data_IF_843493318870
#
_entry.id   IF_843493318870
#
_cell.length_a   1.000
_cell.length_b   1.000
_cell.length_c   1.000
_cell.angle_alpha   90.00
_cell.angle_beta   90.00
_cell.angle_gamma   90.00
#
_symmetry.space_group_name_H-M   'P 1'
#
loop_
_entity.id
_entity.type
_entity.pdbx_description
1 polymer ?
#
# COMPACT_ATOMS: atom_id res chain seq x y z
N UNK A 1 36.22 -9.77 6.43
CA UNK A 1 35.82 -9.56 7.64
C UNK A 1 34.39 -10.04 7.57
N UNK A 2 33.51 -11.20 8.20
CA UNK A 2 32.24 -11.67 7.97
C UNK A 2 31.83 -11.52 9.12
N UNK A 3 30.23 -11.08 9.13
CA UNK A 3 29.86 -10.71 10.69
C UNK A 3 29.07 -11.80 11.04
N UNK A 4 28.77 -12.13 12.46
CA UNK A 4 28.45 -13.16 12.97
C UNK A 4 27.51 -12.82 13.84
N UNK A 5 26.60 -13.42 13.78
CA UNK A 5 25.15 -13.30 14.77
C UNK A 5 25.14 -14.11 15.99
N UNK A 6 24.69 -13.64 17.13
CA UNK A 6 24.91 -13.89 18.84
C UNK A 6 23.35 -15.36 18.44
N UNK A 7 23.65 -15.99 18.40
CA UNK A 7 22.90 -17.33 18.52
C UNK A 7 21.80 -17.74 19.50
N UNK A 8 22.37 -16.74 20.79
CA UNK A 8 21.49 -16.75 22.06
C UNK A 8 21.74 -15.64 22.64
N UNK A 9 21.12 -15.24 23.99
CA UNK A 9 20.87 -14.05 24.33
C UNK A 9 22.19 -14.05 25.23
N UNK A 10 22.82 -12.71 25.47
CA UNK A 10 23.97 -12.89 26.22
C UNK A 10 24.47 -13.34 27.69
N UNK A 11 23.30 -13.28 27.57
CA UNK A 11 23.20 -13.61 29.88
C UNK A 11 23.53 -15.22 29.74
N UNK A 12 22.60 -15.93 28.85
CA UNK A 12 22.82 -17.68 28.61
C UNK A 12 23.78 -18.02 28.33
N UNK A 13 24.62 -16.90 26.83
CA UNK A 13 26.07 -17.06 26.89
C UNK A 13 26.77 -16.97 27.82
N UNK A 14 26.88 -16.17 28.67
CA UNK A 14 27.47 -15.96 29.72
C UNK A 14 27.85 -16.86 30.92
N UNK A 15 26.15 -17.30 31.05
CA UNK A 15 26.28 -18.91 32.27
C UNK A 15 27.10 -20.15 31.38
N UNK A 16 26.85 -20.27 30.20
CA UNK A 16 27.34 -21.33 29.19
C UNK A 16 29.23 -21.42 29.74
N UNK A 17 29.52 -20.02 29.39
CA UNK A 17 30.95 -19.67 28.94
C UNK A 17 31.39 -19.83 30.47
N UNK A 18 30.81 -19.58 31.65
CA UNK A 18 31.05 -20.23 33.13
C UNK A 18 31.18 -21.77 33.03
N UNK A 19 30.01 -22.59 32.68
CA UNK A 19 30.07 -23.87 32.83
C UNK A 19 31.23 -24.47 32.22
N UNK A 20 31.71 -23.73 30.72
CA UNK A 20 32.67 -24.41 29.88
C UNK A 20 34.18 -23.98 30.65
N UNK A 21 34.06 -22.71 31.59
CA UNK A 21 35.64 -22.54 31.69
C UNK A 21 35.86 -21.83 33.55
N UNK A 22 35.73 -22.66 34.08
CA UNK A 22 35.09 -22.49 35.39
C UNK A 22 36.72 -21.68 36.21
N UNK A 23 37.28 -22.06 35.55
CA UNK A 23 38.80 -21.51 35.78
C UNK A 23 38.89 -20.27 35.42
N UNK A 24 38.07 -19.16 34.52
CA UNK A 24 38.21 -18.35 34.28
C UNK A 24 37.03 -17.23 34.39
N UNK A 25 36.72 -16.79 35.64
CA UNK A 25 36.03 -16.43 35.99
C UNK A 25 36.09 -14.97 35.47
N UNK A 26 35.07 -14.67 34.22
CA UNK A 26 34.49 -13.36 33.53
C UNK A 26 33.25 -12.86 34.25
N UNK A 27 32.75 -11.28 35.06
CA UNK A 27 31.62 -11.23 35.18
C UNK A 27 31.02 -10.67 33.88
N UNK A 28 29.67 -10.91 34.19
CA UNK A 28 29.06 -10.58 32.82
C UNK A 28 28.84 -9.09 32.21
N UNK A 29 29.45 -8.34 32.73
CA UNK A 29 29.82 -6.95 32.23
C UNK A 29 31.14 -6.79 31.50
N UNK A 30 31.99 -7.59 32.08
CA UNK A 30 33.44 -7.43 31.12
C UNK A 30 33.10 -8.65 29.82
N UNK A 31 32.27 -10.27 30.32
CA UNK A 31 31.81 -10.62 28.95
C UNK A 31 31.20 -9.69 27.68
N UNK A 32 30.19 -8.95 28.60
CA UNK A 32 29.54 -8.26 27.03
C UNK A 32 30.42 -7.49 26.41
N UNK A 33 31.34 -6.49 27.09
CA UNK A 33 33.04 -6.19 26.39
C UNK A 33 33.63 -6.86 25.54
N UNK A 34 33.82 -8.02 25.97
CA UNK A 34 34.59 -8.60 25.06
C UNK A 34 34.22 -9.14 24.03
N UNK A 35 33.22 -9.13 23.58
CA UNK A 35 32.19 -9.70 22.67
C UNK A 35 32.74 -8.74 21.32
N UNK A 36 33.60 -9.23 20.34
CA UNK A 36 34.28 -8.79 18.92
C UNK A 36 32.96 -8.13 18.27
N UNK A 37 33.61 -6.80 17.79
CA UNK A 37 32.72 -5.96 16.97
C UNK A 37 31.88 -6.51 16.10
N UNK A 38 32.48 -7.15 15.59
CA UNK A 38 31.73 -8.01 14.32
C UNK A 38 30.60 -8.96 14.58
N UNK A 39 30.40 -9.20 15.98
CA UNK A 39 29.77 -10.14 16.55
C UNK A 39 28.13 -9.18 17.08
N UNK A 40 27.57 -9.39 16.51
CA UNK A 40 26.16 -8.51 16.22
C UNK A 40 24.41 -9.44 16.40
N UNK A 41 23.71 -8.53 17.51
CA UNK A 41 22.31 -9.08 17.56
C UNK A 41 21.95 -8.75 16.69
N UNK A 42 20.77 -9.73 15.71
CA UNK A 42 19.81 -9.43 14.83
C UNK A 42 18.96 -8.56 15.58
N UNK A 43 18.48 -7.21 14.46
CA UNK A 43 17.75 -6.58 14.88
C UNK A 43 16.66 -6.76 14.03
N UNK A 44 15.53 -5.89 14.37
CA UNK A 44 14.10 -6.38 13.24
C UNK A 44 14.17 -5.93 12.02
N UNK A 45 15.04 -4.49 11.67
CA UNK A 45 15.85 -4.53 10.40
C UNK A 45 16.73 -5.25 9.56
N UNK A 46 17.08 -6.07 10.24
CA UNK A 46 17.54 -7.24 9.30
C UNK A 46 16.51 -8.36 8.40
N UNK A 47 15.57 -8.30 9.50
CA UNK A 47 14.33 -9.14 8.51
C UNK A 47 13.84 -8.57 7.18
N UNK A 48 14.05 -8.93 6.21
CA UNK A 48 13.60 -8.98 4.83
C UNK A 48 12.23 -9.39 5.58
N UNK A 49 10.95 -8.34 5.15
CA UNK A 49 9.81 -8.29 5.69
C UNK A 49 8.82 -7.84 4.90
N UNK A 50 7.45 -8.19 3.88
CA UNK A 50 6.86 -7.67 3.09
C UNK A 50 7.19 -8.10 1.90
N UNK A 51 7.40 -9.30 1.45
CA UNK A 51 8.26 -9.98 0.64
C UNK A 51 6.73 -10.58 -0.33
N UNK A 52 6.85 -10.63 -1.44
CA UNK A 52 5.90 -11.03 -2.62
C UNK A 52 6.29 -12.81 -2.75
N UNK A 53 5.42 -13.50 -2.30
CA UNK A 53 5.23 -15.08 -3.08
C UNK A 53 6.03 -15.59 -4.21
N UNK A 54 5.29 -14.60 -4.93
CA UNK A 54 6.18 -14.72 -6.60
C UNK A 54 7.33 -14.71 -6.61
N UNK A 55 7.61 -13.43 -5.82
CA UNK A 55 9.68 -13.83 -5.78
C UNK A 55 10.36 -14.19 -4.94
N UNK A 56 9.88 -14.70 -3.69
CA UNK A 56 10.15 -15.53 -2.62
C UNK A 56 10.35 -17.10 -3.65
N UNK A 57 9.21 -17.67 -3.89
CA UNK A 57 9.03 -18.88 -4.42
C UNK A 57 9.93 -19.02 -5.57
N UNK A 58 10.40 -18.13 -6.54
CA UNK A 58 11.46 -18.09 -7.50
C UNK A 58 12.70 -18.00 -7.21
N UNK A 59 12.57 -17.52 -5.88
CA UNK A 59 14.26 -17.53 -5.43
C UNK A 59 14.45 -18.91 -5.10
N UNK A 60 13.57 -19.69 -4.55
CA UNK A 60 14.13 -20.87 -3.40
C UNK A 60 14.67 -21.64 -4.94
N UNK A 61 13.24 -21.89 -6.28
CA UNK A 61 13.39 -22.51 -7.17
C UNK A 61 14.82 -22.84 -7.63
N UNK A 62 15.02 -21.36 -8.00
CA UNK A 62 16.53 -21.19 -8.66
C UNK A 62 17.84 -21.32 -8.00
N UNK A 63 17.72 -20.96 -6.36
CA UNK A 63 18.53 -21.48 -5.46
C UNK A 63 18.91 -22.80 -5.57
N UNK A 64 17.68 -23.71 -5.52
CA UNK A 64 18.17 -24.79 -5.60
C UNK A 64 18.55 -25.61 -7.06
N UNK A 65 18.00 -25.09 -7.96
CA UNK A 65 18.49 -25.38 -9.06
C UNK A 65 20.29 -24.90 -9.31
N UNK A 66 20.51 -23.93 -8.94
CA UNK A 66 21.98 -23.79 -8.77
C UNK A 66 22.78 -24.43 -7.90
N UNK A 67 21.90 -25.08 -6.83
CA UNK A 67 22.81 -26.10 -5.60
C UNK A 67 22.87 -27.89 -6.45
N UNK A 68 22.01 -27.39 -7.19
CA UNK A 68 22.02 -29.08 -8.17
C UNK A 68 22.63 -28.83 -9.73
N UNK A 69 23.47 -27.53 -9.76
CA UNK A 69 24.31 -27.32 -10.87
C UNK A 69 23.64 -27.48 -12.10
N UNK A 70 22.30 -27.15 -12.42
CA UNK A 70 21.64 -27.46 -13.33
C UNK A 70 21.09 -25.69 -14.19
N UNK A 71 22.09 -24.48 -13.35
CA UNK A 71 22.17 -23.12 -13.80
C UNK A 71 23.56 -22.38 -13.19
N UNK A 72 24.22 -21.60 -13.99
CA UNK A 72 25.15 -21.33 -13.51
C UNK A 72 24.96 -19.81 -12.47
N UNK A 73 23.57 -19.55 -12.43
CA UNK A 73 23.52 -18.05 -11.32
C UNK A 73 22.15 -18.23 -10.85
N UNK A 74 22.91 -17.73 -9.14
CA UNK A 74 21.46 -17.88 -8.50
C UNK A 74 20.73 -16.68 -8.07
N UNK A 75 21.37 -15.71 -9.52
CA UNK A 75 20.53 -14.37 -9.17
C UNK A 75 19.44 -14.35 -10.38
N UNK A 76 18.43 -13.85 -9.92
CA UNK A 76 17.01 -14.04 -10.54
C UNK A 76 17.25 -13.27 -12.03
N UNK A 77 17.43 -11.96 -11.85
CA UNK A 77 17.39 -10.74 -12.88
C UNK A 77 18.71 -11.52 -13.67
N UNK A 78 19.53 -11.61 -13.64
CA UNK A 78 20.57 -12.51 -14.44
C UNK A 78 20.12 -13.94 -15.05
N UNK A 79 19.45 -14.49 -13.97
CA UNK A 79 18.93 -15.92 -14.92
C UNK A 79 17.78 -15.49 -16.29
N UNK A 80 16.68 -14.20 -15.57
CA UNK A 80 15.90 -13.72 -17.13
C UNK A 80 16.65 -13.19 -18.22
N UNK A 81 17.76 -12.70 -17.95
CA UNK A 81 18.59 -11.60 -18.87
C UNK A 81 18.83 -12.93 -19.83
N UNK A 82 19.58 -14.23 -19.44
CA UNK A 82 20.02 -15.14 -20.06
C UNK A 82 18.70 -16.13 -21.13
N UNK A 83 17.75 -15.87 -20.19
CA UNK A 83 16.22 -16.61 -20.55
C UNK A 83 15.65 -16.00 -21.83
N UNK A 84 15.39 -14.87 -21.72
CA UNK A 84 14.79 -13.59 -22.56
C UNK A 84 15.50 -12.94 -23.48
N UNK A 85 14.95 -12.78 -24.76
CA UNK A 85 15.91 -12.18 -25.85
C UNK A 85 15.76 -10.66 -25.41
N UNK A 86 15.20 -9.76 -24.67
CA UNK A 86 15.11 -8.40 -23.93
C UNK A 86 14.19 -8.70 -23.24
N UNK A 87 14.81 -8.30 -22.12
CA UNK A 87 13.51 -8.06 -21.03
C UNK A 87 12.88 -7.22 -21.52
N UNK A 88 13.25 -6.22 -21.57
CA UNK A 88 12.78 -4.29 -22.01
C UNK A 88 11.06 -4.81 -22.71
N UNK A 89 11.48 -6.31 -23.87
CA UNK A 89 10.32 -6.50 -24.77
C UNK A 89 8.98 -7.66 -24.12
N UNK A 90 7.79 -6.72 -24.34
CA UNK A 90 7.14 -7.37 -23.84
C UNK A 90 7.00 -8.80 -24.13
N UNK A 91 6.54 -9.50 -25.86
CA UNK A 91 6.76 -10.64 -26.09
C UNK A 91 7.58 -11.77 -25.36
N UNK A 92 8.99 -11.04 -25.72
CA UNK A 92 10.09 -11.77 -24.77
C UNK A 92 9.46 -12.58 -23.26
N UNK A 93 9.36 -11.06 -22.42
CA UNK A 93 8.78 -11.59 -21.10
C UNK A 93 7.40 -12.09 -20.92
N UNK A 94 6.63 -12.22 -21.84
CA UNK A 94 5.12 -12.53 -21.94
C UNK A 94 5.80 -13.94 -21.88
N UNK A 95 6.50 -14.85 -22.59
CA UNK A 95 6.82 -16.05 -23.17
C UNK A 95 5.79 -16.02 -24.42
N UNK A 96 5.69 -15.17 -25.22
CA UNK A 96 4.80 -15.38 -26.67
C UNK A 96 6.46 -14.70 -27.65
N UNK A 97 7.28 -15.11 -27.36
CA UNK A 97 8.47 -14.55 -28.46
C UNK A 97 8.75 -16.10 -29.17
N UNK A 98 8.98 -15.73 -30.51
CA UNK A 98 9.52 -17.19 -30.91
C UNK A 98 10.52 -17.81 -31.29
N UNK A 99 11.39 -17.03 -30.24
CA UNK A 99 13.24 -17.20 -30.14
C UNK A 99 13.19 -18.08 -28.72
N UNK A 100 12.31 -17.23 -27.71
CA UNK A 100 12.68 -17.21 -26.48
C UNK A 100 11.81 -18.24 -26.00
N UNK A 101 10.33 -18.39 -26.40
CA UNK A 101 9.00 -18.74 -25.59
C UNK A 101 9.62 -20.29 -25.23
N UNK A 102 10.28 -21.07 -25.80
CA UNK A 102 10.79 -22.27 -25.57
C UNK A 102 12.15 -22.96 -24.85
N UNK A 103 13.21 -21.44 -24.64
CA UNK A 103 13.97 -21.66 -24.09
C UNK A 103 13.59 -22.47 -22.09
N UNK A 104 14.12 -23.20 -21.83
CA UNK A 104 14.01 -23.84 -21.06
C UNK A 104 15.31 -24.18 -20.13
N UNK A 105 15.38 -25.15 -18.39
CA UNK A 105 16.53 -25.53 -18.31
C UNK A 105 17.07 -26.85 -19.07
N UNK A 106 17.80 -26.86 -19.20
CA UNK A 106 18.93 -28.11 -20.00
C UNK A 106 18.97 -28.95 -18.76
N UNK A 107 18.84 -30.68 -19.37
CA UNK A 107 18.73 -31.51 -18.16
C UNK A 107 19.12 -32.70 -19.22
N UNK A 108 20.01 -33.43 -18.30
CA UNK A 108 20.31 -34.94 -18.40
C UNK A 108 19.13 -35.68 -17.84
N UNK A 109 19.31 -36.69 -18.75
CA UNK A 109 18.16 -38.00 -18.08
C UNK A 109 18.34 -38.67 -16.42
N UNK A 110 19.60 -38.78 -16.12
CA UNK A 110 20.05 -39.07 -14.62
C UNK A 110 19.65 -37.91 -13.36
N UNK A 111 19.83 -37.21 -13.93
CA UNK A 111 19.11 -35.50 -12.92
C UNK A 111 18.07 -35.60 -12.50
N UNK A 112 16.87 -36.45 -13.50
CA UNK A 112 15.28 -36.33 -13.35
C UNK A 112 14.73 -37.24 -12.15
N UNK A 113 15.73 -38.31 -11.35
CA UNK A 113 15.65 -38.96 -10.28
C UNK A 113 15.81 -38.27 -8.96
N UNK A 114 16.67 -37.15 -9.14
CA UNK A 114 17.28 -37.45 -8.00
C UNK A 114 16.45 -36.49 -6.85
N UNK A 115 16.65 -36.95 -5.70
CA UNK A 115 15.71 -36.66 -4.38
C UNK A 115 15.99 -34.95 -3.96
N UNK A 116 15.67 -34.34 -4.16
CA UNK A 116 15.47 -32.96 -3.40
C UNK A 116 14.18 -31.78 -2.70
N UNK A 117 15.01 -31.17 -1.61
CA UNK A 117 13.88 -30.53 -0.77
C UNK A 117 14.20 -29.24 -1.39
N UNK A 118 13.11 -28.50 -1.16
CA UNK A 118 12.91 -26.62 -1.82
C UNK A 118 12.15 -26.04 -0.50
N UNK A 119 12.09 -25.07 -0.06
CA UNK A 119 11.07 -23.47 0.32
C UNK A 119 10.28 -23.46 -0.88
N UNK A 120 9.24 -23.30 -0.03
CA UNK A 120 8.36 -22.81 -0.46
C UNK A 120 6.76 -22.08 0.20
N UNK A 121 6.52 -20.63 -0.35
CA UNK A 121 5.20 -20.50 0.48
C UNK A 121 4.15 -21.27 -0.43
N UNK A 122 3.22 -21.37 0.68
CA UNK A 122 1.88 -21.90 -0.12
C UNK A 122 0.88 -20.90 0.80
N UNK A 123 -0.48 -20.62 0.02
CA UNK A 123 -1.37 -20.63 0.99
C UNK A 123 -2.26 -21.53 1.05
N UNK A 124 -2.55 -22.25 2.07
CA UNK A 124 -3.47 -23.64 2.54
C UNK A 124 -4.95 -22.81 3.09
N UNK A 125 -5.90 -23.62 2.43
CA UNK A 125 -7.22 -23.08 2.75
C UNK A 125 -7.92 -24.55 3.18
N UNK A 126 -8.41 -24.46 4.94
CA UNK A 126 -8.76 -25.34 5.75
C UNK A 126 -10.04 -24.88 5.76
N UNK A 127 -11.21 -26.03 5.79
CA UNK A 127 -12.69 -25.77 6.60
C UNK A 127 -12.56 -26.08 7.67
N UNK A 128 -13.06 -25.05 8.63
CA UNK A 128 -13.18 -25.24 9.90
C UNK A 128 -14.58 -25.17 10.13
N UNK A 129 -15.47 -26.16 10.74
CA UNK A 129 -16.78 -25.91 11.39
C UNK A 129 -16.07 -25.06 12.80
N UNK A 130 -17.49 -23.70 13.12
CA UNK A 130 -17.07 -23.10 13.65
C UNK A 130 -18.67 -22.75 13.83
N UNK A 131 -19.95 -23.14 15.44
CA UNK A 131 -20.77 -23.20 15.64
C UNK A 131 -21.51 -23.39 14.15
N UNK A 132 -21.83 -24.60 13.71
CA UNK A 132 -22.70 -25.28 12.77
C UNK A 132 -22.54 -23.86 11.64
N UNK A 133 -21.35 -23.78 11.19
CA UNK A 133 -21.22 -22.67 9.74
C UNK A 133 -19.34 -23.06 9.39
N UNK A 134 -19.54 -23.84 8.42
CA UNK A 134 -17.96 -23.79 7.83
C UNK A 134 -17.34 -22.51 7.13
N UNK A 135 -16.24 -22.08 8.53
CA UNK A 135 -15.61 -21.16 7.73
C UNK A 135 -14.21 -21.64 7.20
N UNK A 136 -13.92 -21.15 6.07
CA UNK A 136 -12.88 -21.71 5.20
C UNK A 136 -11.62 -20.22 6.05
N UNK A 137 -10.69 -21.05 6.68
CA UNK A 137 -9.28 -20.44 7.21
C UNK A 137 -8.49 -20.49 6.16
N UNK A 138 -7.71 -19.28 5.44
CA UNK A 138 -6.45 -19.40 4.40
C UNK A 138 -5.16 -18.92 5.12
N UNK A 139 -4.31 -19.44 5.67
CA UNK A 139 -3.50 -19.17 6.41
C UNK A 139 -1.96 -19.78 5.05
N UNK A 140 -1.34 -18.61 4.96
CA UNK A 140 -0.07 -18.70 4.27
C UNK A 140 1.12 -18.86 4.78
N UNK A 141 1.56 -20.10 4.87
CA UNK A 141 3.02 -20.50 5.21
C UNK A 141 3.91 -21.02 4.62
N UNK A 142 5.50 -21.24 5.11
CA UNK A 142 6.36 -21.62 4.45
C UNK A 142 6.48 -23.41 5.02
N UNK A 143 6.47 -23.76 3.70
CA UNK A 143 6.66 -25.32 3.85
C UNK A 143 7.92 -25.69 3.24
N UNK A 144 8.58 -26.95 3.81
CA UNK A 144 9.89 -27.88 2.79
C UNK A 144 8.93 -28.65 2.01
N UNK A 145 9.03 -28.78 0.60
CA UNK A 145 8.92 -29.93 -0.18
C UNK A 145 10.19 -31.04 -0.18
N UNK A 146 9.38 -31.81 -1.10
CA UNK A 146 10.72 -32.87 -0.92
C UNK A 146 9.81 -33.86 -1.77
N UNK A 147 10.72 -33.54 -2.86
CA UNK A 147 10.51 -34.64 -4.19
C UNK A 147 11.40 -35.04 -5.49
N UNK A 148 11.21 -35.44 -6.43
CA UNK A 148 12.28 -35.47 -7.42
C UNK A 148 12.41 -34.57 -7.81
N UNK A 149 13.77 -34.26 -8.82
CA UNK A 149 14.42 -32.73 -9.37
C UNK A 149 13.02 -32.31 -10.86
N UNK A 150 12.87 -33.80 -11.32
CA UNK A 150 12.08 -33.51 -12.16
C UNK A 150 10.58 -32.58 -11.90
N UNK A 151 10.20 -32.55 -11.13
CA UNK A 151 9.00 -32.17 -10.19
C UNK A 151 9.42 -30.62 -9.95
N UNK A 152 10.48 -30.72 -9.38
CA UNK A 152 11.17 -28.77 -8.80
C UNK A 152 11.06 -28.30 -10.36
N UNK A 153 11.09 -28.94 -11.36
CA UNK A 153 11.35 -28.50 -12.65
C UNK A 153 10.39 -27.93 -13.43
N UNK A 154 9.28 -28.64 -13.21
CA UNK A 154 8.11 -29.01 -13.74
C UNK A 154 7.66 -27.28 -13.11
N UNK A 155 7.51 -27.14 -11.57
CA UNK A 155 7.47 -26.34 -10.75
C UNK A 155 7.70 -25.02 -11.02
N UNK A 156 9.15 -25.01 -11.14
CA UNK A 156 9.78 -23.81 -11.92
C UNK A 156 9.99 -23.28 -13.21
N UNK A 157 9.27 -24.11 -14.24
CA UNK A 157 8.82 -23.78 -15.47
C UNK A 157 7.60 -22.70 -15.42
N UNK A 158 6.49 -23.58 -14.73
CA UNK A 158 5.27 -23.04 -14.45
C UNK A 158 5.33 -21.87 -13.98
N UNK A 159 6.06 -21.14 -12.54
CA UNK A 159 6.64 -20.44 -11.91
C UNK A 159 7.38 -19.06 -12.50
N UNK A 160 8.20 -19.83 -13.79
CA UNK A 160 9.04 -19.09 -14.32
C UNK A 160 7.97 -18.17 -15.15
N UNK A 161 6.91 -18.67 -15.81
CA UNK A 161 6.06 -18.08 -17.06
C UNK A 161 5.39 -16.69 -16.30
N UNK A 162 4.71 -17.33 -15.02
CA UNK A 162 3.81 -16.37 -14.49
C UNK A 162 4.85 -15.16 -13.58
N UNK A 163 6.34 -15.46 -13.01
CA UNK A 163 7.68 -13.98 -12.89
C UNK A 163 7.45 -13.70 -13.92
N UNK A 164 8.04 -14.24 -15.52
CA UNK A 164 8.61 -12.73 -16.08
C UNK A 164 7.40 -12.29 -16.60
N UNK A 165 5.76 -12.44 -16.70
CA UNK A 165 4.85 -11.60 -17.22
C UNK A 165 4.68 -11.09 -15.76
N UNK A 166 5.02 -10.62 -14.39
CA UNK A 166 5.16 -10.46 -13.14
C UNK A 166 5.86 -9.21 -13.22
N UNK A 167 7.28 -9.82 -13.40
CA UNK A 167 8.32 -8.73 -13.25
C UNK A 167 8.20 -7.77 -14.36
N UNK A 168 7.80 -7.63 -16.01
CA UNK A 168 7.75 -7.11 -16.78
C UNK A 168 6.82 -5.58 -16.62
N UNK A 169 5.61 -6.62 -15.88
CA UNK A 169 4.41 -5.36 -15.93
C UNK A 169 5.34 -4.20 -14.17
N UNK A 170 5.60 -4.93 -13.47
CA UNK A 170 5.72 -4.12 -12.29
C UNK A 170 7.19 -3.37 -12.42
N UNK A 171 8.23 -3.86 -13.53
CA UNK A 171 9.47 -2.73 -14.44
C UNK A 171 8.66 -1.21 -15.41
N UNK A 172 7.42 -1.62 -15.96
CA UNK A 172 6.78 -0.85 -16.32
C UNK A 172 5.95 0.11 -16.01
N UNK A 173 5.20 -0.15 -14.96
CA UNK A 173 4.39 0.49 -14.09
C UNK A 173 4.87 1.88 -13.42
N UNK A 174 6.23 1.35 -13.00
CA UNK A 174 7.22 1.81 -11.96
C UNK A 174 7.56 3.05 -13.10
N UNK A 175 8.49 2.61 -14.73
CA UNK A 175 9.05 3.13 -15.33
C UNK A 175 7.80 4.26 -16.01
N UNK A 176 6.52 3.79 -16.40
CA UNK A 176 6.13 4.57 -16.41
C UNK A 176 5.24 5.82 -15.36
N UNK A 177 5.19 5.53 -14.07
CA UNK A 177 4.71 6.71 -13.38
C UNK A 177 6.24 7.31 -13.25
N UNK A 178 7.63 6.87 -13.11
CA UNK A 178 8.82 7.68 -13.44
C UNK A 178 8.75 8.93 -14.50
N UNK A 179 8.42 8.35 -15.23
CA UNK A 179 8.22 9.23 -16.48
C UNK A 179 6.72 10.19 -16.67
N UNK A 180 6.10 10.01 -15.80
CA UNK A 180 4.95 10.53 -15.92
C UNK A 180 5.56 11.89 -14.69
N UNK A 181 6.22 11.84 -13.48
CA UNK A 181 6.40 12.43 -12.78
C UNK A 181 7.59 13.24 -13.38
N UNK A 182 8.66 12.92 -13.96
CA UNK A 182 9.28 13.78 -14.91
C UNK A 182 9.25 14.37 -15.92
N UNK A 183 7.76 14.37 -16.49
CA UNK A 183 7.35 15.07 -17.55
C UNK A 183 5.77 15.76 -16.96
N UNK A 184 6.07 16.41 -15.68
CA UNK A 184 4.68 16.70 -15.40
C UNK A 184 4.78 18.19 -16.22
N UNK A 185 3.41 18.71 -16.33
CA UNK A 185 3.69 19.85 -17.04
C UNK A 185 2.66 20.80 -15.69
N UNK A 186 2.79 22.45 -16.20
CA UNK A 186 2.79 23.00 -15.04
C UNK A 186 0.83 23.12 -14.32
N UNK A 187 0.20 22.60 -15.02
CA UNK A 187 -1.14 22.36 -14.85
C UNK A 187 -1.63 20.70 -14.45
N UNK A 188 -0.29 19.96 -14.38
CA UNK A 188 -0.86 18.45 -14.37
C UNK A 188 -0.21 18.19 -12.55
N UNK A 189 -1.21 17.27 -11.79
CA UNK A 189 -0.25 16.92 -10.63
C UNK A 189 -0.41 15.26 -10.29
N UNK A 190 0.57 14.45 -10.05
CA UNK A 190 0.56 13.13 -9.74
C UNK A 190 0.19 12.99 -8.26
N UNK A 191 -0.95 12.68 -7.50
CA UNK A 191 -1.30 12.17 -6.55
C UNK A 191 -1.23 10.77 -6.53
N UNK A 192 0.51 10.56 -5.61
CA UNK A 192 0.13 9.06 -5.36
C UNK A 192 -0.37 8.54 -3.88
N UNK A 193 -1.07 7.61 -3.92
CA UNK A 193 -1.91 7.58 -2.32
C UNK A 193 -1.08 5.91 -2.54
N UNK A 194 -1.25 5.90 -1.00
CA UNK A 194 -0.77 4.88 -0.78
C UNK A 194 -1.24 4.29 0.71
N UNK A 195 -2.12 2.95 0.86
CA UNK A 195 -2.79 2.59 2.39
C UNK A 195 -1.58 2.35 3.50
N UNK A 196 -1.73 3.06 4.28
CA UNK A 196 -0.83 2.45 5.44
C UNK A 196 -1.26 1.31 6.04
N UNK A 197 -0.52 0.12 6.57
CA UNK A 197 -1.05 -1.17 7.15
C UNK A 197 -1.83 -0.69 8.40
N UNK A 198 -2.93 -1.53 8.76
CA UNK A 198 -3.84 -1.24 9.83
C UNK A 198 -2.89 -1.45 11.03
N UNK A 199 -3.26 -0.77 12.37
CA UNK A 199 -2.51 -0.79 13.60
C UNK A 199 -3.48 -1.65 14.47
N UNK A 200 -3.15 -2.69 14.83
CA UNK A 200 -3.72 -3.56 15.88
C UNK A 200 -3.77 -2.79 16.99
N UNK A 201 -4.82 -2.10 17.67
CA UNK A 201 -5.00 -2.01 19.14
C UNK A 201 -4.51 -3.07 19.89
N UNK A 202 -4.19 -1.97 21.26
CA UNK A 202 -3.20 -3.28 22.48
C UNK A 202 -3.54 -2.35 23.45
N UNK A 203 -3.27 -3.81 24.71
CA UNK A 203 -3.21 -3.49 26.16
C UNK A 203 -2.39 -2.86 26.26
N UNK A 204 -2.00 -2.64 27.30
CA UNK A 204 -0.61 -2.44 28.23
C UNK A 204 -0.49 -3.56 28.60
N UNK A 205 -1.45 -4.57 29.34
CA UNK A 205 -1.31 -5.85 29.68
C UNK A 205 -2.93 -6.86 29.60
N UNK A 206 -1.97 -7.68 27.93
CA UNK A 206 -2.78 -8.02 26.96
C UNK A 206 -2.89 -9.83 28.21
N UNK A 207 -4.57 -10.70 28.29
CA UNK A 207 -4.13 -11.94 28.80
C UNK A 207 -4.32 -12.71 27.11
N UNK A 208 -3.98 -13.76 27.72
CA UNK A 208 -3.61 -14.88 26.44
C UNK A 208 -4.67 -14.73 25.40
N UNK A 209 -5.73 -15.13 25.98
CA UNK A 209 -7.11 -15.18 24.93
C UNK A 209 -7.10 -13.65 24.14
N UNK A 210 -6.87 -12.50 24.76
CA UNK A 210 -6.94 -11.33 24.09
C UNK A 210 -5.99 -11.26 22.86
N UNK A 211 -4.54 -11.56 23.20
CA UNK A 211 -3.15 -11.63 22.48
C UNK A 211 -3.58 -12.75 21.50
N UNK A 212 -3.39 -13.78 21.18
CA UNK A 212 -3.98 -15.06 20.49
C UNK A 212 -5.28 -14.62 19.92
N UNK A 213 -6.12 -14.66 20.58
CA UNK A 213 -7.40 -14.31 19.63
C UNK A 213 -8.01 -14.12 18.32
N UNK A 214 -8.77 -14.04 17.90
CA UNK A 214 -9.39 -13.64 16.29
C UNK A 214 -10.24 -11.90 17.11
N UNK A 215 -10.31 -11.41 18.03
CA UNK A 215 -11.33 -10.36 18.34
C UNK A 215 -10.53 -9.17 18.79
N UNK A 216 -8.76 -9.17 17.44
CA UNK A 216 -8.12 -7.80 17.64
C UNK A 216 -8.52 -6.86 16.70
N UNK A 217 -8.84 -5.47 17.23
CA UNK A 217 -9.87 -4.78 16.77
C UNK A 217 -8.62 -3.86 15.83
N UNK A 218 -8.58 -3.41 14.93
CA UNK A 218 -7.70 -2.60 13.80
C UNK A 218 -7.90 -1.34 13.34
N UNK A 219 -7.37 -0.17 13.86
CA UNK A 219 -7.26 0.63 13.29
C UNK A 219 -7.07 1.37 11.28
N UNK A 220 -7.74 1.88 10.97
CA UNK A 220 -7.11 1.40 9.31
C UNK A 220 -6.42 3.27 9.02
N UNK A 221 -5.57 3.65 9.16
CA UNK A 221 -4.75 4.57 8.80
C UNK A 221 -4.29 5.20 7.49
N UNK A 222 -5.56 6.30 6.91
CA UNK A 222 -5.16 7.03 5.73
C UNK A 222 -4.34 8.38 5.81
N UNK A 223 -3.34 8.34 4.96
CA UNK A 223 -2.72 9.28 5.40
C UNK A 223 -2.80 9.73 3.59
N UNK A 224 -2.64 10.90 4.05
CA UNK A 224 -2.82 11.58 2.31
C UNK A 224 -1.27 12.10 2.11
N UNK A 225 -0.52 11.28 1.43
CA UNK A 225 0.85 12.48 1.17
C UNK A 225 0.88 12.32 0.06
N UNK A 226 1.23 13.01 -0.70
CA UNK A 226 2.46 12.87 -2.31
C UNK A 226 3.71 11.99 -1.98
N UNK A 227 3.35 10.50 -2.13
CA UNK A 227 4.13 9.31 -2.62
C UNK A 227 4.23 8.85 -1.08
N UNK A 228 4.63 7.70 -1.49
CA UNK A 228 4.47 6.21 -0.29
C UNK A 228 5.54 6.39 0.71
N UNK A 229 6.90 7.12 0.27
CA UNK A 229 8.04 6.88 1.71
C UNK A 229 7.58 8.13 2.53
N UNK A 230 6.75 8.87 2.01
CA UNK A 230 6.41 10.16 3.23
C UNK A 230 5.71 9.66 3.91
N UNK A 231 3.94 8.99 3.36
CA UNK A 231 3.16 8.29 4.06
C UNK A 231 3.52 7.54 5.19
N UNK A 232 4.51 6.68 4.59
CA UNK A 232 4.89 5.47 5.35
C UNK A 232 5.71 5.72 6.37
N UNK A 233 6.66 6.54 6.14
CA UNK A 233 7.52 7.23 7.53
C UNK A 233 6.10 7.94 8.06
N UNK A 234 5.83 8.76 8.21
CA UNK A 234 4.06 9.55 8.90
C UNK A 234 3.37 8.36 9.37
N UNK A 235 2.50 7.25 8.75
CA UNK A 235 1.96 6.56 9.23
C UNK A 235 2.93 5.78 10.33
N UNK A 236 4.18 5.09 9.89
CA UNK A 236 5.12 4.42 11.18
C UNK A 236 5.58 5.35 12.47
N UNK A 237 6.20 6.54 12.64
CA UNK A 237 5.93 7.87 13.37
C UNK A 237 4.53 7.63 13.98
N UNK A 238 3.82 7.96 13.39
CA UNK A 238 2.35 7.84 14.72
C UNK A 238 1.83 6.46 15.08
N UNK A 239 2.45 5.39 14.40
CA UNK A 239 2.18 4.38 15.17
C UNK A 239 2.96 3.71 16.10
N UNK A 240 4.57 4.11 15.96
CA UNK A 240 5.90 4.07 16.96
C UNK A 240 5.43 4.85 18.65
N UNK A 241 4.99 5.88 18.00
CA UNK A 241 4.17 6.49 19.24
C UNK A 241 2.88 5.84 20.04
N UNK A 242 1.83 5.87 19.44
CA UNK A 242 1.15 4.48 20.51
C UNK A 242 1.96 3.35 20.67
N UNK A 243 2.44 3.13 20.21
CA UNK A 243 3.04 1.89 20.86
C UNK A 243 3.90 2.19 22.16
N UNK A 244 4.69 3.02 22.07
CA UNK A 244 5.64 3.90 23.07
C UNK A 244 4.67 4.16 24.31
N UNK A 245 3.55 4.90 23.93
CA UNK A 245 2.57 5.06 25.15
C UNK A 245 1.89 3.60 25.62
N UNK A 246 1.72 2.75 24.73
CA UNK A 246 1.12 1.69 25.02
C UNK A 246 1.66 0.82 26.59
N UNK A 247 3.31 1.28 25.81
CA UNK A 247 4.56 0.43 27.11
C UNK A 247 4.53 1.04 28.17
N UNK A 248 4.34 2.43 28.04
CA UNK A 248 4.00 3.49 29.15
C UNK A 248 3.09 3.07 30.31
N UNK A 249 2.35 2.64 30.03
CA UNK A 249 0.99 2.10 30.98
C UNK A 249 -0.45 2.29 30.41
N UNK A 250 -0.56 2.62 29.10
CA UNK A 250 -2.03 3.09 28.51
C UNK A 250 -2.29 2.11 27.54
N UNK A 251 -4.22 1.69 27.54
CA UNK A 251 -4.57 1.22 26.72
C UNK A 251 -4.94 2.33 25.16
N UNK A 252 -4.46 1.56 24.40
CA UNK A 252 -5.56 1.90 22.91
C UNK A 252 -6.21 1.31 22.31
N UNK A 253 -7.16 1.37 22.26
CA UNK A 253 -8.42 0.12 22.11
C UNK A 253 -9.19 0.79 21.00
N UNK A 254 -9.32 1.53 20.51
CA UNK A 254 -10.08 1.91 19.18
C UNK A 254 -9.37 3.24 18.40
N UNK A 255 -10.25 4.29 17.25
CA UNK A 255 -9.71 5.07 16.96
C UNK A 255 -9.63 6.23 17.68
N UNK A 256 -10.66 6.45 18.64
CA UNK A 256 -10.71 7.76 19.65
C UNK A 256 -9.60 7.59 20.69
N UNK A 257 -9.61 6.54 21.43
CA UNK A 257 -8.09 6.74 22.35
C UNK A 257 -6.66 6.88 21.53
N UNK A 258 -6.91 6.13 19.82
CA UNK A 258 -5.59 6.61 19.57
C UNK A 258 -5.82 7.80 19.11
N UNK A 259 -6.42 8.68 18.65
CA UNK A 259 -6.15 10.15 18.61
C UNK A 259 -5.76 10.94 19.83
N UNK A 260 -6.55 10.58 21.00
CA UNK A 260 -6.71 11.23 21.96
C UNK A 260 -4.87 11.33 22.54
N UNK A 261 -4.58 9.74 22.58
CA UNK A 261 -3.42 9.59 23.08
C UNK A 261 -1.56 10.39 22.21
N UNK A 262 -2.56 10.51 20.79
CA UNK A 262 -1.33 11.36 20.14
C UNK A 262 -1.24 12.51 19.98
N UNK A 263 -2.46 12.95 20.30
CA UNK A 263 -2.58 14.10 20.81
C UNK A 263 -1.89 14.89 22.05
N UNK A 264 -2.44 13.76 22.97
CA UNK A 264 -1.36 13.90 24.25
C UNK A 264 -0.07 14.35 24.11
N UNK A 265 0.52 13.18 23.31
CA UNK A 265 1.97 13.38 23.54
C UNK A 265 2.04 14.13 21.79
N UNK A 266 2.00 15.43 22.39
CA UNK A 266 2.15 16.80 21.49
C UNK A 266 2.75 16.45 19.85
N UNK A 267 1.84 15.49 19.04
CA UNK A 267 2.57 15.41 17.60
C UNK A 267 1.98 16.19 16.89
N UNK A 268 3.14 16.30 16.09
CA UNK A 268 2.86 17.78 14.92
C UNK A 268 2.07 17.18 13.84
N UNK A 269 1.50 16.06 14.15
CA UNK A 269 0.38 15.21 12.76
C UNK A 269 -0.60 15.47 13.18
N UNK A 270 -1.09 16.31 12.38
CA UNK A 270 -3.26 16.40 12.15
C UNK A 270 -3.72 15.17 12.30
N UNK A 271 -4.82 15.10 12.73
CA UNK A 271 -5.39 13.41 13.21
C UNK A 271 -6.95 13.85 12.78
N UNK A 272 -8.12 13.48 11.55
CA UNK A 272 -9.27 13.62 11.74
C UNK A 272 -9.54 12.43 11.96
N UNK A 273 -10.86 12.02 12.64
CA UNK A 273 -11.92 10.89 12.55
C UNK A 273 -12.54 10.87 11.60
N UNK A 274 -12.62 9.73 11.24
CA UNK A 274 -14.29 9.36 10.45
C UNK A 274 -14.81 8.77 10.96
N UNK A 275 -16.22 9.11 11.77
CA UNK A 275 -16.95 8.39 12.32
C UNK A 275 -17.92 7.46 11.21
N UNK A 276 -18.88 6.43 11.99
CA UNK A 276 -19.11 5.81 11.70
C UNK A 276 -20.46 6.53 10.55
N UNK A 277 -21.30 7.18 11.13
CA UNK A 277 -22.18 8.46 10.73
C UNK A 277 -21.37 8.70 9.49
N UNK A 278 -20.50 9.43 9.34
CA UNK A 278 -19.63 10.12 8.11
C UNK A 278 -19.56 8.93 6.49
N UNK A 279 -19.44 7.64 7.46
CA UNK A 279 -19.29 6.35 6.33
C UNK A 279 -20.58 6.50 5.55
N UNK A 280 -21.74 6.45 7.14
CA UNK A 280 -23.19 6.30 6.46
C UNK A 280 -23.29 7.46 5.62
N UNK A 281 -23.70 8.64 5.94
CA UNK A 281 -24.00 9.69 5.08
C UNK A 281 -23.47 9.59 3.44
N UNK A 282 -22.14 8.94 3.24
CA UNK A 282 -21.43 8.51 2.27
C UNK A 282 -22.62 7.80 1.42
N UNK A 283 -22.51 6.63 2.13
CA UNK A 283 -23.31 5.57 1.59
C UNK A 283 -24.60 5.80 0.97
N UNK A 284 -25.54 6.71 1.72
CA UNK A 284 -26.63 7.13 0.90
C UNK A 284 -26.54 7.79 -0.20
N UNK A 285 -25.35 8.86 -0.72
CA UNK A 285 -25.32 9.04 -1.83
C UNK A 285 -25.08 8.01 -2.70
N UNK A 286 -24.74 6.88 -2.33
CA UNK A 286 -24.41 5.48 -3.42
C UNK A 286 -26.11 5.17 -3.62
N UNK A 287 -25.72 4.93 -5.28
CA UNK A 287 -27.13 4.65 -5.50
C UNK A 287 -27.29 3.06 -5.29
N UNK A 288 -28.27 2.39 -4.73
CA UNK A 288 -28.83 1.12 -4.09
C UNK A 288 -28.46 -0.19 -5.41
N UNK A 289 -28.64 0.20 -6.76
CA UNK A 289 -28.50 -0.23 -8.14
C UNK A 289 -27.29 -0.08 -9.07
N UNK A 290 -26.69 0.68 -8.22
CA UNK A 290 -25.31 0.74 -9.15
C UNK A 290 -24.42 -0.53 -8.86
N UNK A 291 -24.19 -1.48 -9.90
CA UNK A 291 -23.46 -2.72 -10.22
C UNK A 291 -22.22 -2.19 -9.56
N UNK A 292 -21.04 -3.02 -9.16
CA UNK A 292 -19.80 -3.09 -8.69
C UNK A 292 -19.32 -3.20 -10.29
N UNK A 293 -18.19 -2.62 -10.28
CA UNK A 293 -17.18 -2.78 -11.57
C UNK A 293 -16.15 -4.03 -11.09
N UNK A 294 -16.56 -5.57 -12.00
CA UNK A 294 -15.87 -6.49 -11.20
C UNK A 294 -14.75 -6.85 -11.32
N UNK A 295 -13.65 -7.27 -10.37
CA UNK A 295 -12.36 -7.72 -9.95
C UNK A 295 -11.56 -6.13 -10.01
N UNK A 296 -12.09 -5.26 -9.55
CA UNK A 296 -11.16 -3.93 -8.94
C UNK A 296 -10.10 -3.74 -8.24
N UNK A 297 -9.74 -4.86 -7.43
CA UNK A 297 -8.61 -5.39 -6.75
C UNK A 297 -7.46 -5.95 -7.93
N UNK A 298 -7.58 -5.81 -9.28
CA UNK A 298 -6.90 -6.19 -10.40
C UNK A 298 -6.85 -5.19 -11.33
N UNK A 299 -7.67 -3.55 -11.35
CA UNK A 299 -7.41 -2.66 -12.06
C UNK A 299 -6.29 -1.82 -11.66
N UNK A 300 -5.52 -1.25 -12.63
CA UNK A 300 -4.44 -0.74 -12.38
C UNK A 300 -4.43 0.42 -12.92
N UNK A 301 -5.40 0.86 -14.23
CA UNK A 301 -5.83 2.18 -14.36
C UNK A 301 -7.11 2.00 -15.23
N UNK A 302 -7.84 3.94 -14.56
CA UNK A 302 -9.56 3.71 -15.19
C UNK A 302 -9.17 4.76 -16.13
N UNK A 303 -10.38 4.93 -17.44
CA UNK A 303 -10.17 5.98 -17.77
C UNK A 303 -11.46 6.37 -17.73
N UNK A 304 -11.67 8.23 -17.92
CA UNK A 304 -12.94 8.26 -17.60
C UNK A 304 -13.00 9.52 -18.83
N UNK A 305 -13.87 9.36 -19.57
CA UNK A 305 -14.17 9.89 -21.34
C UNK A 305 -15.36 10.71 -20.68
N UNK A 306 -15.09 12.18 -20.61
CA UNK A 306 -16.13 12.98 -20.33
C UNK A 306 -17.72 12.89 -21.54
N UNK A 307 -17.21 12.58 -22.42
CA UNK A 307 -18.51 12.51 -23.42
C UNK A 307 -19.09 10.83 -23.45
N UNK A 308 -18.86 9.70 -22.37
CA UNK A 308 -19.75 8.71 -22.52
C UNK A 308 -20.07 8.45 -20.56
N UNK A 309 -20.59 8.76 -19.86
CA UNK A 309 -21.40 9.22 -18.72
C UNK A 309 -21.68 8.10 -18.12
N UNK A 310 -21.68 6.96 -18.78
CA UNK A 310 -22.09 5.67 -18.35
C UNK A 310 -21.31 4.21 -18.88
N UNK A 311 -20.06 4.76 -19.11
CA UNK A 311 -19.16 3.77 -19.89
C UNK A 311 -17.73 4.06 -18.80
N UNK A 312 -16.94 3.10 -18.42
CA UNK A 312 -15.83 2.99 -17.44
C UNK A 312 -15.14 1.86 -18.64
N UNK A 313 -13.83 3.03 -18.84
CA UNK A 313 -12.84 1.96 -19.56
C UNK A 313 -11.65 1.98 -18.42
N UNK A 314 -11.08 0.24 -18.14
CA UNK A 314 -9.70 0.14 -17.48
C UNK A 314 -9.06 -1.03 -18.22
N UNK A 315 -7.93 -1.06 -17.39
CA UNK A 315 -6.93 -2.39 -17.72
C UNK A 315 -6.28 -2.26 -16.24
N UNK A 316 -5.51 -3.68 -16.30
CA UNK A 316 -5.31 -4.33 -15.32
C UNK A 316 -3.77 -3.81 -15.28
N UNK A 317 -3.36 -3.07 -16.31
CA UNK A 317 -1.55 -2.86 -16.23
C UNK A 317 -1.21 -1.28 -16.58
N UNK A 318 -0.77 -0.73 -15.57
CA UNK A 318 -1.07 0.88 -16.48
C UNK A 318 -0.17 1.24 -17.36
N UNK A 319 -0.55 2.24 -18.32
CA UNK A 319 0.55 2.63 -18.96
C UNK A 319 -0.05 4.03 -19.37
N UNK A 320 1.02 5.13 -19.59
CA UNK A 320 0.52 6.42 -20.08
C UNK A 320 1.52 7.24 -20.74
N UNK A 321 1.63 6.51 -21.88
CA UNK A 321 2.78 6.88 -23.10
C UNK A 321 1.44 7.56 -24.29
N UNK A 322 0.50 7.85 -24.14
CA UNK A 322 -0.58 8.59 -24.88
C UNK A 322 -1.51 9.25 -23.96
N UNK A 323 -1.12 9.38 -22.86
CA UNK A 323 -2.00 10.36 -22.08
C UNK A 323 -2.58 11.64 -22.77
N UNK A 324 -3.73 12.05 -22.52
CA UNK A 324 -5.09 11.01 -21.95
C UNK A 324 -5.68 10.12 -22.56
N UNK A 325 -5.42 9.90 -23.74
CA UNK A 325 -5.94 8.39 -23.93
C UNK A 325 -5.51 7.30 -24.28
N UNK A 326 -6.41 6.47 -24.25
CA UNK A 326 -5.74 4.98 -23.84
C UNK A 326 -5.03 4.48 -24.92
N UNK A 327 -3.60 3.73 -24.53
CA UNK A 327 -2.59 3.50 -25.60
C UNK A 327 -3.01 1.58 -25.72
N UNK A 328 -2.23 1.08 -26.76
CA UNK A 328 -2.96 -0.16 -27.30
C UNK A 328 -1.75 -1.16 -26.56
N UNK A 329 -0.47 -0.28 -26.06
CA UNK A 329 0.37 -1.33 -24.78
C UNK A 329 0.03 -2.26 -24.07
N UNK A 330 -1.74 -2.07 -23.82
CA UNK A 330 -2.29 -3.30 -23.20
C UNK A 330 -3.55 -2.96 -23.30
N UNK A 331 -4.39 -4.22 -23.28
CA UNK A 331 -5.99 -3.99 -23.40
C UNK A 331 -6.50 -3.43 -22.70
N UNK A 332 -7.63 -2.78 -23.31
CA UNK A 332 -8.92 -2.11 -22.09
C UNK A 332 -10.14 -2.93 -22.48
N UNK A 333 -10.69 -2.89 -21.29
CA UNK A 333 -11.72 -3.79 -20.78
C UNK A 333 -12.95 -2.46 -20.13
N UNK A 334 -14.31 -2.79 -20.80
CA UNK A 334 -15.00 -1.52 -20.75
C UNK A 334 -16.19 -1.99 -19.91
N UNK A 335 -16.64 -1.40 -18.99
CA UNK A 335 -17.84 -1.81 -18.12
C UNK A 335 -18.81 -0.81 -18.55
N UNK A 336 -19.83 -0.70 -18.81
CA UNK A 336 -21.16 -0.36 -18.99
C UNK A 336 -22.20 0.11 -17.77
N UNK A 337 -22.38 0.63 -17.08
CA UNK A 337 -23.46 1.59 -16.39
C UNK A 337 -24.69 1.23 -17.12
N UNK A 338 -25.82 1.04 -16.60
CA UNK A 338 -27.32 0.90 -16.77
C UNK A 338 -27.77 2.01 -16.50
N UNK A 339 -28.50 2.82 -17.81
CA UNK A 339 -29.15 3.89 -17.62
C UNK A 339 -30.53 4.23 -16.45
N UNK A 340 -30.83 2.89 -15.80
CA UNK A 340 -31.84 3.11 -15.17
C UNK A 340 -31.51 3.50 -13.68
N UNK A 341 -30.98 3.77 -13.37
CA UNK A 341 -30.58 4.00 -12.03
C UNK A 341 -29.69 5.46 -12.24
N UNK A 342 -29.85 6.55 -13.24
CA UNK A 342 -29.50 7.40 -12.74
C UNK A 342 -31.30 8.47 -12.32
N UNK A 343 -31.50 8.86 -11.23
CA UNK A 343 -32.70 9.39 -10.93
C UNK A 343 -31.96 11.04 -11.58
N UNK A 344 -32.68 11.52 -12.06
CA UNK A 344 -32.43 12.89 -12.37
C UNK A 344 -32.47 13.71 -11.18
N UNK A 345 -31.05 13.89 -11.17
CA UNK A 345 -30.82 15.03 -10.67
C UNK A 345 -30.41 16.46 -11.86
N UNK A 346 -31.70 17.30 -11.81
CA UNK A 346 -31.56 17.80 -12.77
C UNK A 346 -30.21 19.42 -12.14
N UNK A 347 -29.13 19.37 -13.32
CA UNK A 347 -28.22 19.80 -13.13
C UNK A 347 -28.77 21.49 -13.20
N UNK A 348 -29.01 22.27 -12.59
CA UNK A 348 -29.14 24.05 -13.26
C UNK A 348 -27.63 24.30 -14.05
N UNK A 349 -27.82 24.47 -15.08
CA UNK A 349 -27.32 24.63 -15.84
C UNK A 349 -26.01 25.94 -15.37
N UNK A 350 -24.79 25.93 -14.90
CA UNK A 350 -24.35 27.18 -14.14
C UNK A 350 -23.34 27.83 -15.33
N UNK A 351 -23.92 29.17 -15.20
CA UNK A 351 -23.59 29.96 -16.66
C UNK A 351 -22.10 30.45 -16.45
N UNK A 352 -21.52 30.14 -17.95
CA UNK A 352 -19.91 30.29 -18.23
C UNK A 352 -19.57 32.18 -18.25
N UNK A 353 -20.74 32.84 -17.66
CA UNK A 353 -20.74 34.21 -17.64
C UNK A 353 -19.39 34.58 -16.50
N UNK A 354 -19.68 33.87 -15.57
CA UNK A 354 -19.04 34.51 -14.07
C UNK A 354 -17.45 34.49 -13.56
N UNK A 355 -16.87 33.80 -14.94
CA UNK A 355 -15.23 33.87 -14.72
C UNK A 355 -14.55 34.92 -14.79
N UNK A 356 -14.22 35.34 -13.71
CA UNK A 356 -13.65 36.71 -13.36
C UNK A 356 -14.28 38.13 -12.63
N UNK A 357 -15.39 37.47 -11.91
CA UNK A 357 -15.99 38.39 -11.27
C UNK A 357 -16.25 38.45 -9.94
N UNK A 358 -15.91 39.40 -9.13
CA UNK A 358 -15.65 39.46 -7.52
C UNK A 358 -16.95 38.74 -6.92
N UNK A 359 -16.31 37.91 -6.25
CA UNK A 359 -17.09 36.79 -4.72
C UNK A 359 -16.86 36.68 -4.18
N UNK A 360 -17.90 36.39 -2.73
CA UNK A 360 -17.53 36.12 -1.44
C UNK A 360 -17.33 35.09 -0.87
N UNK A 361 -16.01 34.68 -1.27
CA UNK A 361 -15.59 33.33 -0.54
C UNK A 361 -15.74 33.04 1.39
N UNK A 362 -16.94 32.42 1.36
CA UNK A 362 -16.84 31.77 3.03
C UNK A 362 -16.13 30.57 3.38
N UNK A 363 -14.90 31.12 4.31
CA UNK A 363 -14.06 29.97 4.83
C UNK A 363 -14.30 30.16 6.08
N UNK A 364 -14.37 29.05 7.10
CA UNK A 364 -15.30 29.22 8.48
C UNK A 364 -15.61 29.89 8.68
N UNK A 365 -17.11 30.24 8.13
CA UNK A 365 -18.08 31.09 8.41
C UNK A 365 -17.45 32.67 8.46
N UNK A 366 -16.09 33.01 7.95
CA UNK A 366 -16.00 34.43 7.66
C UNK A 366 -15.66 34.97 6.25
N UNK A 367 -16.31 35.88 6.23
CA UNK A 367 -16.45 36.31 4.42
C UNK A 367 -15.07 36.77 4.29
N UNK A 368 -14.41 36.73 2.80
CA UNK A 368 -13.31 37.37 2.30
C UNK A 368 -13.76 37.59 0.92
N UNK A 369 -13.36 38.92 0.36
CA UNK A 369 -13.55 39.32 -1.20
C UNK A 369 -12.61 39.22 -1.81
N UNK A 370 -12.78 37.76 -2.64
CA UNK A 370 -11.52 37.05 -3.70
C UNK A 370 -12.04 37.32 -5.19
N UNK A 371 -11.19 37.16 -5.65
CA UNK A 371 -11.29 37.50 -7.58
C UNK A 371 -11.46 35.58 -8.31
N UNK A 372 -12.49 34.88 -8.82
CA UNK A 372 -12.27 33.69 -9.00
C UNK A 372 -11.51 33.27 -9.80
N UNK A 373 -10.24 33.12 -9.46
CA UNK A 373 -9.09 32.61 -9.94
C UNK A 373 -8.94 30.79 -9.83
N UNK A 374 -8.68 30.01 -10.69
CA UNK A 374 -8.55 28.86 -10.16
C UNK A 374 -7.78 28.51 -9.46
N UNK A 375 -8.13 27.56 -8.63
CA UNK A 375 -6.93 27.66 -7.13
C UNK A 375 -6.96 26.24 -6.69
N UNK A 376 -5.56 25.24 -6.50
CA UNK A 376 -5.29 24.54 -5.37
C UNK A 376 -5.04 25.61 -4.12
N UNK A 377 -4.98 25.17 -3.30
CA UNK A 377 -4.80 25.35 -2.29
C UNK A 377 -4.10 23.86 -1.14
N UNK A 378 -3.03 23.60 -1.09
CA UNK A 378 -2.26 22.73 -0.22
C UNK A 378 -2.52 22.83 0.80
N UNK A 379 -3.15 21.87 1.50
CA UNK A 379 -3.21 21.49 3.16
C UNK A 379 -2.77 19.92 3.42
N UNK A 380 -1.71 18.90 3.76
CA UNK A 380 -1.98 17.45 4.35
C UNK A 380 -3.03 17.40 5.25
N UNK A 381 -3.42 16.20 4.75
CA UNK A 381 -4.41 15.46 6.08
C UNK A 381 -4.59 14.46 5.80
N UNK A 382 -5.11 14.12 7.40
CA UNK A 382 -4.70 12.67 7.55
C UNK A 382 -5.96 11.97 8.32
N UNK A 383 -6.38 11.58 7.52
CA UNK A 383 -7.88 10.62 7.79
C UNK A 383 -7.96 9.40 8.54
N UNK A 384 -7.95 9.38 10.01
CA UNK A 384 -8.31 7.68 11.01
C UNK A 384 -10.28 7.15 10.42
N UNK A 385 -10.08 5.88 9.82
CA UNK A 385 -11.13 5.22 9.92
C UNK A 385 -11.35 4.04 10.97
N UNK A 386 -12.74 4.06 11.15
CA UNK A 386 -13.12 2.96 12.48
C UNK A 386 -13.24 1.48 11.62
N UNK A 387 -12.79 0.85 11.43
CA UNK A 387 -13.92 -0.71 10.83
C UNK A 387 -14.70 -1.53 11.71
N UNK A 388 -15.86 -1.36 11.41
CA UNK A 388 -16.85 -2.28 11.25
C UNK A 388 -16.99 -3.07 10.26
N UNK A 389 -16.51 -4.28 10.25
CA UNK A 389 -16.26 -4.65 9.17
C UNK A 389 -17.23 -4.37 7.87
N UNK A 390 -16.86 -3.77 6.45
CA UNK A 390 -17.10 -4.13 5.31
C UNK A 390 -16.35 -3.38 4.45
N UNK A 391 -14.96 -4.29 3.53
CA UNK A 391 -14.60 -3.08 2.28
C UNK A 391 -15.34 -2.39 1.23
N UNK A 392 -15.90 -1.55 1.36
CA UNK A 392 -15.96 -1.21 -0.21
C UNK A 392 -15.87 0.00 -0.45
N UNK A 393 -15.06 0.30 -2.22
CA UNK A 393 -14.49 1.28 -2.92
C UNK A 393 -14.96 2.12 -2.98
N UNK A 394 -14.91 3.34 -2.61
CA UNK A 394 -15.69 4.54 -3.12
C UNK A 394 -14.82 5.24 -3.91
N UNK A 395 -14.82 5.86 -5.34
CA UNK A 395 -14.22 6.83 -5.95
C UNK A 395 -14.58 8.16 -5.17
N UNK A 396 -13.82 8.63 -4.66
CA UNK A 396 -13.69 10.33 -4.51
C UNK A 396 -14.58 10.70 -5.56
N UNK A 397 -15.77 11.10 -5.02
CA UNK A 397 -16.66 12.17 -6.07
C UNK A 397 -16.67 13.53 -5.29
N UNK A 398 -16.28 14.67 -5.13
CA UNK A 398 -15.88 16.20 -4.67
C UNK A 398 -18.05 16.59 -5.38
N UNK A 399 -19.08 16.74 -3.95
CA UNK A 399 -20.12 16.60 -4.35
C UNK A 399 -20.44 18.00 -3.56
N UNK A 400 -20.56 19.25 -4.14
CA UNK A 400 -21.40 20.35 -3.05
C UNK A 400 -22.47 20.11 -2.53
N UNK A 401 -22.36 20.45 -1.01
CA UNK A 401 -23.92 20.24 -0.54
C UNK A 401 -25.08 21.65 -0.72
N UNK A 402 -26.10 20.94 -0.86
CA UNK A 402 -27.19 22.02 -0.81
C UNK A 402 -27.62 22.76 0.37
N UNK A 403 -27.39 23.74 0.74
CA UNK A 403 -28.36 24.47 2.07
C UNK A 403 -29.75 24.75 1.64
N UNK A 404 -30.37 24.08 2.97
CA UNK A 404 -31.64 24.86 3.08
C UNK A 404 -31.63 25.63 4.66
N UNK A 405 -32.50 26.65 4.35
CA UNK A 405 -33.28 28.09 5.54
C UNK A 405 -31.71 28.24 6.70
N UNK A 406 -32.24 29.52 6.76
CA UNK A 406 -32.54 30.93 7.02
C UNK A 406 -31.73 30.59 8.61
N UNK A 407 -30.94 31.39 8.69
CA UNK A 407 -31.32 32.38 10.08
C UNK A 407 -30.09 33.51 10.58
N UNK A 408 -30.48 34.58 10.30
CA UNK A 408 -29.65 35.86 10.62
C UNK A 408 -28.50 36.55 9.94
N UNK A 409 -29.56 36.87 9.49
CA UNK A 409 -29.27 38.67 9.23
C UNK A 409 -29.10 39.29 10.00
N UNK A 410 -28.14 40.32 10.44
CA UNK A 410 -27.90 41.73 10.75
C UNK A 410 -27.10 42.72 10.18
N UNK A 411 -27.57 43.42 9.42
CA UNK A 411 -26.95 45.07 9.41
C UNK A 411 -25.92 45.00 9.81
N UNK A 412 -24.95 46.10 8.69
CA UNK A 412 -25.15 47.54 8.55
C UNK A 412 -24.10 48.01 7.12
N UNK A 413 -24.57 48.76 6.09
CA UNK A 413 -23.96 49.45 4.97
C UNK A 413 -22.97 50.98 5.27
N UNK A 414 -22.26 50.88 4.79
CA UNK A 414 -22.12 52.15 3.74
C UNK A 414 -20.78 52.33 2.69
N UNK A 415 -21.02 52.53 1.95
CA UNK A 415 -20.12 52.86 0.69
C UNK A 415 -19.11 53.86 0.60
N UNK A 416 -18.27 53.92 -0.06
CA UNK A 416 -16.59 54.31 -0.09
C UNK A 416 -16.77 56.13 -0.12
N UNK A 417 -15.58 56.12 0.81
CA UNK A 417 -15.13 58.07 0.51
C UNK A 417 -13.49 57.86 -0.18
N UNK A 418 -13.34 57.75 -1.94
CA UNK A 418 -11.97 58.12 -2.20
C UNK A 418 -11.25 59.49 -1.36
N UNK A 419 -10.48 59.62 -0.69
CA UNK A 419 -9.29 60.98 -1.24
C UNK A 419 -8.08 61.00 -0.98
N UNK A 420 -7.23 61.66 -2.16
CA UNK A 420 -5.83 61.04 -1.84
C UNK A 420 -5.30 61.83 -0.75
N UNK A 421 -4.20 61.51 0.10
CA UNK A 421 -2.89 62.35 0.49
C UNK A 421 -2.16 61.11 0.81
N UNK A 422 -0.50 62.07 0.20
CA UNK A 422 0.93 62.10 0.16
C UNK A 422 1.12 61.54 1.56
N UNK A 423 2.09 60.41 2.21
CA UNK A 423 3.41 61.18 2.21
C UNK A 423 4.57 60.11 3.07
N UNK A 424 5.74 59.60 2.47
CA UNK A 424 6.46 59.53 2.88
C UNK A 424 7.29 58.90 4.52
N UNK A 425 7.95 58.46 4.60
CA UNK A 425 8.64 58.42 5.61
C UNK A 425 8.98 56.70 6.11
N UNK A 426 10.47 56.64 5.39
CA UNK A 426 11.35 55.71 5.86
C UNK A 426 11.22 54.18 6.33
#
# INVERSE_FOLDING_TARGET
MQKRYLNDDLRHLHEKFYSEFPEHPVSYSMFCKCRPFWIVKPSTKDRKTCLRIKHENIHYLIEKLYQSQLITTKRVETFIDNICCDIANKNCMYRQCDICEKKEVEMNEQDLTQQVSWYKWCTRREEKVKNDSTVTISTTVKVEETGVLGHLIDEFQESLKKFCYHYFNIVHQYQALKRLKENLNDNEVVIHMDFSENFNCKYEKEIQSVHFGASQRSISLHTAGHSKGAADGIGAAVKRTADRVIANGQDVTDAKSFRQVLNDSNTSVQLFLVEDEDVDAMNKLIPDSLKPIPQTMKIHQVFCQEQHNLIVQSRHVSCFCKKPEPCDCFGVSEFQFDKSNATNIQSDSLDQSVIGKWCIVTYDNKPYPELYKTSMQTNVKLSIVNLSCTRKYTTYRMAPKSESSDEQRRIWTNAPVNEDDDTSIK
#
